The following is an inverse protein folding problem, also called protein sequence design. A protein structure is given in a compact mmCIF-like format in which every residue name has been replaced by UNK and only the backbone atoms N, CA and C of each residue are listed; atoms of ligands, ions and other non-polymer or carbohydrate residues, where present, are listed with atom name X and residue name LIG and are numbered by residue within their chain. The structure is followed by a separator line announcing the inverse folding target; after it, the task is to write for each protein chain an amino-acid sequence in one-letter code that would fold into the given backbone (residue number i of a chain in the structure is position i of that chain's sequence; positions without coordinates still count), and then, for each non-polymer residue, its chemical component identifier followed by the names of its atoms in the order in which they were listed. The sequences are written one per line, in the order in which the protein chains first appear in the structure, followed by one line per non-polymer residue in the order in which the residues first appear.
data_IF_910308650502
#
_entry.id   IF_910308650502
#
_cell.length_a   1.000
_cell.length_b   1.000
_cell.length_c   1.000
_cell.angle_alpha   90.00
_cell.angle_beta   90.00
_cell.angle_gamma   90.00
#
_symmetry.space_group_name_H-M   'P 1'
#
loop_
_entity.id
_entity.type
_entity.pdbx_description
1 polymer ?
#
# COMPACT_ATOMS: atom_id res chain seq x y z
N UNK A 1 -21.68 14.88 -4.88
CA UNK A 1 -20.65 14.53 -4.42
C UNK A 1 -21.17 12.64 -4.06
N UNK A 2 -20.67 11.94 -5.47
CA UNK A 2 -21.59 10.52 -5.51
C UNK A 2 -20.96 9.67 -4.17
N UNK A 3 -21.72 9.03 -3.63
CA UNK A 3 -21.46 7.93 -2.43
C UNK A 3 -21.25 6.93 -3.19
N UNK A 4 -19.39 6.83 -2.93
CA UNK A 4 -18.79 5.56 -3.33
C UNK A 4 -19.32 3.98 -2.71
N UNK A 5 -19.73 3.75 -4.22
CA UNK A 5 -20.71 2.27 -3.68
C UNK A 5 -19.89 1.29 -3.42
N UNK A 6 -19.44 0.75 -1.98
CA UNK A 6 -18.55 0.01 -1.30
C UNK A 6 -19.24 -1.64 -1.51
N UNK A 7 -19.11 -2.72 -2.22
CA UNK A 7 -19.41 -3.63 -2.03
C UNK A 7 -18.24 -4.48 -1.81
N UNK A 8 -19.24 -5.71 -0.36
CA UNK A 8 -18.64 -6.36 0.53
C UNK A 8 -18.01 -7.76 -0.31
N UNK A 9 -16.98 -7.90 -0.74
CA UNK A 9 -16.42 -9.41 -1.02
C UNK A 9 -15.81 -10.11 -0.19
N UNK A 10 -15.36 -11.49 -0.72
CA UNK A 10 -14.65 -13.04 -0.13
C UNK A 10 -13.86 -12.40 0.23
N UNK A 11 -13.30 -13.38 1.42
CA UNK A 11 -11.95 -12.87 2.15
C UNK A 11 -10.88 -14.14 1.57
N UNK A 12 -11.05 -15.05 1.38
CA UNK A 12 -10.22 -16.07 0.22
C UNK A 12 -9.15 -15.56 -0.74
N UNK A 13 -9.46 -14.39 -1.25
CA UNK A 13 -8.32 -13.92 -2.32
C UNK A 13 -9.03 -14.49 -3.68
N UNK A 14 -8.22 -14.03 -4.72
CA UNK A 14 -6.66 -13.80 -4.46
C UNK A 14 -6.41 -12.89 -4.34
N UNK A 15 -5.32 -12.30 -3.17
CA UNK A 15 -4.87 -10.90 -2.48
C UNK A 15 -3.37 -10.81 -3.45
N UNK A 16 -2.51 -9.50 -3.62
CA UNK A 16 -1.52 -9.55 -4.38
C UNK A 16 -0.32 -10.27 -3.85
N UNK A 17 -0.54 -9.72 -2.62
CA UNK A 17 0.77 -10.46 -1.33
C UNK A 17 1.09 -11.24 -1.73
N UNK A 18 0.06 -12.26 -1.92
CA UNK A 18 0.25 -14.32 -1.72
C UNK A 18 1.55 -14.28 -2.55
N UNK A 19 1.94 -13.85 -3.65
CA UNK A 19 2.93 -14.16 -4.24
C UNK A 19 3.94 -13.69 -3.95
N UNK A 20 4.26 -12.53 -3.14
CA UNK A 20 5.06 -11.61 -3.26
C UNK A 20 6.14 -12.08 -1.96
N UNK A 21 4.97 -11.91 -0.54
CA UNK A 21 5.57 -12.29 0.77
C UNK A 21 6.31 -13.72 1.26
N UNK A 22 6.72 -13.83 1.54
CA UNK A 22 7.30 -15.79 2.17
C UNK A 22 6.66 -16.17 2.26
N UNK A 23 5.88 -17.58 2.23
CA UNK A 23 4.84 -18.83 2.52
C UNK A 23 5.19 -18.98 4.33
N UNK A 24 5.97 -18.31 5.10
CA UNK A 24 6.05 -18.35 6.26
C UNK A 24 4.99 -16.83 6.84
N UNK A 25 4.70 -15.99 6.00
CA UNK A 25 4.10 -14.95 6.75
C UNK A 25 2.48 -15.18 6.82
N UNK A 26 2.04 -15.21 7.95
CA UNK A 26 0.45 -15.45 7.89
C UNK A 26 -0.28 -14.07 8.30
N UNK A 27 -0.91 -13.74 7.17
CA UNK A 27 -1.86 -13.03 6.96
C UNK A 27 -3.44 -13.80 6.83
N UNK A 28 -4.48 -13.07 7.89
CA UNK A 28 -5.56 -13.24 7.66
C UNK A 28 -6.55 -12.18 7.04
N UNK A 29 -7.34 -11.93 6.36
CA UNK A 29 -8.22 -11.02 5.69
C UNK A 29 -9.41 -11.33 7.04
N UNK A 30 -9.96 -10.62 7.68
CA UNK A 30 -11.36 -10.72 8.46
C UNK A 30 -12.62 -10.53 7.20
N UNK A 31 -12.25 -9.29 6.67
CA UNK A 31 -13.46 -8.48 5.82
C UNK A 31 -13.02 -7.67 4.86
N UNK A 32 -14.09 -7.86 3.50
CA UNK A 32 -13.02 -6.56 2.44
C UNK A 32 -14.16 -6.46 1.52
N UNK A 33 -13.59 -5.21 1.05
CA UNK A 33 -14.65 -4.78 0.42
C UNK A 33 -13.73 -4.23 -1.05
N UNK A 34 -14.87 -3.91 -2.05
CA UNK A 34 -14.04 -3.61 -3.48
C UNK A 34 -15.58 -2.34 -4.09
N UNK A 35 -14.52 -1.45 -4.29
CA UNK A 35 -14.73 0.00 -4.83
C UNK A 35 -14.33 0.64 -5.86
N UNK A 36 -14.42 1.87 -5.90
CA UNK A 36 -13.74 2.88 -6.60
C UNK A 36 -13.52 3.86 -5.72
N UNK A 37 -11.87 4.40 -6.01
CA UNK A 37 -11.67 5.91 -5.42
C UNK A 37 -10.61 6.47 -6.11
N UNK A 38 -11.52 7.93 -7.11
CA UNK A 38 -10.63 8.77 -7.91
C UNK A 38 -10.31 7.67 -9.07
N UNK A 39 -11.65 7.22 -9.37
CA UNK A 39 -11.69 6.13 -10.81
C UNK A 39 -10.42 4.59 -10.89
N UNK A 40 -9.75 4.84 -9.90
CA UNK A 40 -8.78 3.33 -9.48
C UNK A 40 -9.50 2.36 -8.65
N UNK A 41 -9.85 1.41 -9.35
CA UNK A 41 -10.86 -0.12 -8.55
C UNK A 41 -9.94 -0.14 -7.39
N UNK A 42 -10.23 -0.42 -6.43
CA UNK A 42 -9.87 -0.52 -5.05
C UNK A 42 -10.20 -1.69 -4.44
N UNK A 43 -9.77 -2.57 -3.59
CA UNK A 43 -10.06 -3.48 -2.87
C UNK A 43 -9.49 -3.05 -1.50
N UNK A 44 -10.45 -3.07 -0.06
CA UNK A 44 -10.02 -2.38 0.92
C UNK A 44 -10.44 -2.81 1.96
N UNK A 45 -10.18 -3.34 3.19
CA UNK A 45 -10.54 -3.73 4.39
C UNK A 45 -9.81 -4.48 6.16
N UNK A 46 -9.64 -5.36 6.39
CA UNK A 46 -9.38 -5.67 7.91
C UNK A 46 -8.28 -6.69 7.58
N UNK A 47 -7.47 -6.87 8.33
CA UNK A 47 -6.56 -8.12 8.25
C UNK A 47 -6.00 -7.98 9.94
N UNK A 48 -5.83 -9.31 10.04
CA UNK A 48 -4.78 -9.75 10.90
C UNK A 48 -3.33 -10.27 10.81
N UNK A 49 -2.24 -10.11 11.39
CA UNK A 49 -1.18 -10.75 10.44
C UNK A 49 -0.27 -10.95 11.92
N UNK A 50 0.33 -12.09 11.59
CA UNK A 50 1.83 -12.81 12.23
C UNK A 50 2.97 -13.02 10.70
N UNK A 51 3.69 -12.11 11.10
CA UNK A 51 4.76 -11.67 9.92
C UNK A 51 5.72 -10.70 10.28
N UNK A 52 6.80 -11.63 10.93
CA UNK A 52 8.04 -10.72 10.20
C UNK A 52 8.69 -9.56 9.38
N UNK A 53 8.28 -10.27 8.19
CA UNK A 53 8.12 -9.54 6.96
C UNK A 53 7.56 -8.25 6.35
N UNK A 54 6.51 -8.32 7.38
CA UNK A 54 5.62 -6.97 7.50
C UNK A 54 6.17 -6.08 8.78
N UNK A 55 6.83 -5.97 9.03
CA UNK A 55 7.59 -4.88 10.35
C UNK A 55 7.71 -4.39 9.53
N UNK A 56 8.16 -4.07 8.51
CA UNK A 56 8.86 -3.12 7.40
C UNK A 56 7.64 -2.29 6.81
N UNK A 57 6.74 -2.77 6.62
CA UNK A 57 5.61 -1.84 5.85
C UNK A 57 4.71 -1.43 7.19
N UNK A 58 4.20 -2.35 8.42
CA UNK A 58 3.67 -1.94 8.96
C UNK A 58 4.14 -1.16 10.31
N UNK A 59 5.29 -1.08 11.02
CA UNK A 59 6.21 -1.05 12.19
C UNK A 59 6.09 -2.31 13.38
N UNK A 60 4.94 -3.29 12.50
CA UNK A 60 5.05 -4.00 13.69
C UNK A 60 5.12 -5.73 13.17
N UNK A 61 5.61 -6.80 13.49
CA UNK A 61 5.64 -8.25 13.21
C UNK A 61 4.60 -8.79 13.46
N UNK A 62 3.65 -8.94 14.28
CA UNK A 62 2.35 -9.08 14.51
C UNK A 62 1.17 -7.93 14.78
N UNK A 63 -0.08 -7.76 14.26
CA UNK A 63 -1.04 -7.22 14.80
C UNK A 63 -2.00 -7.48 13.99
N UNK A 64 -3.25 -6.36 14.16
CA UNK A 64 -4.32 -5.87 13.21
C UNK A 64 -4.02 -4.82 12.50
N UNK A 65 -5.16 -4.62 11.78
CA UNK A 65 -4.81 -3.20 10.83
C UNK A 65 -5.93 -3.35 9.17
N UNK A 66 -5.62 -2.66 9.09
CA UNK A 66 -6.55 -2.40 7.21
C UNK A 66 -5.27 -2.82 5.93
N UNK A 67 -6.00 -2.66 4.42
CA UNK A 67 -4.92 -3.24 3.49
C UNK A 67 -5.92 -1.95 2.58
N UNK A 68 -5.10 -1.93 1.42
CA UNK A 68 -5.76 -1.33 0.63
C UNK A 68 -5.28 -2.16 -0.62
N UNK A 69 -5.64 -2.24 -1.84
CA UNK A 69 -4.67 -3.09 -2.60
C UNK A 69 -5.58 -2.31 -4.27
N UNK A 70 -4.68 -1.41 -5.35
CA UNK A 70 -5.24 -0.93 -6.44
C UNK A 70 -4.98 -1.29 -7.41
N UNK A 71 -5.85 -1.39 -8.08
CA UNK A 71 -5.83 -2.19 -9.47
C UNK A 71 -5.58 -0.91 -10.42
N UNK A 72 -3.84 -0.95 -10.96
CA UNK A 72 -3.58 -0.01 -11.93
C UNK A 72 -3.89 0.22 -13.51
N UNK A 73 -4.04 1.01 -13.73
CA UNK A 73 -4.64 0.88 -15.45
C UNK A 73 -3.95 -0.06 -16.18
N UNK A 74 -2.41 0.06 -16.40
CA UNK A 74 -1.10 -0.25 -17.07
C UNK A 74 -0.62 -0.98 -16.18
N UNK A 75 0.76 -1.94 -16.26
CA UNK A 75 1.32 -2.64 -15.07
C UNK A 75 2.64 -1.40 -15.05
N UNK A 76 3.19 -1.44 -13.96
CA UNK A 76 4.81 -0.77 -13.26
C UNK A 76 5.40 -1.27 -13.25
N UNK A 77 7.07 -1.31 -13.18
CA UNK A 77 7.51 -2.17 -12.83
C UNK A 77 7.74 -2.36 -11.63
N UNK A 78 8.20 -3.72 -10.74
CA UNK A 78 7.63 -4.26 -9.46
C UNK A 78 8.43 -2.88 -8.69
N UNK A 79 8.03 -2.83 -7.80
CA UNK A 79 8.80 -1.79 -6.57
C UNK A 79 8.09 -2.40 -5.44
N UNK A 80 8.86 -1.50 -4.43
CA UNK A 80 8.60 -1.87 -3.04
C UNK A 80 9.09 -0.69 -1.79
N UNK A 81 8.29 0.31 -1.55
CA UNK A 81 9.06 0.90 -0.54
C UNK A 81 8.45 0.78 0.91
N UNK A 82 9.82 0.71 1.29
CA UNK A 82 9.50 0.46 3.36
C UNK A 82 9.76 0.64 4.34
N UNK A 83 9.41 1.03 5.13
CA UNK A 83 10.61 1.53 6.58
C UNK A 83 11.70 0.88 6.63
N UNK A 84 12.79 1.44 7.27
CA UNK A 84 14.15 1.09 7.38
C UNK A 84 13.54 1.31 9.20
N UNK A 85 14.44 0.14 9.50
CA UNK A 85 14.42 -0.49 11.23
C UNK A 85 14.70 0.32 11.90
N UNK A 86 15.71 1.50 11.76
CA UNK A 86 16.28 2.39 12.87
C UNK A 86 16.43 3.33 12.81
N UNK A 87 15.04 4.36 11.90
CA UNK A 87 15.51 5.26 11.11
C UNK A 87 14.90 6.54 11.90
N UNK A 88 15.35 7.96 12.30
CA UNK A 88 15.03 8.72 12.89
C UNK A 88 15.20 10.35 11.84
N UNK A 89 15.58 9.65 10.73
CA UNK A 89 16.25 10.57 9.58
C UNK A 89 15.17 11.75 9.65
N UNK A 90 15.54 12.39 8.95
CA UNK A 90 14.29 13.67 8.22
C UNK A 90 14.34 13.57 6.30
N UNK A 91 15.04 12.70 6.30
CA UNK A 91 14.75 12.23 4.34
C UNK A 91 14.37 10.88 4.42
N UNK A 92 13.80 10.99 3.34
CA UNK A 92 13.67 9.52 2.48
C UNK A 92 14.26 8.55 2.07
N UNK A 93 15.51 8.66 1.72
CA UNK A 93 16.28 7.76 1.81
C UNK A 93 17.05 7.56 3.64
N UNK A 94 16.85 8.03 4.05
CA UNK A 94 16.87 7.93 5.94
C UNK A 94 15.49 7.24 5.96
N UNK A 95 14.51 7.31 6.18
CA UNK A 95 13.46 6.49 6.98
C UNK A 95 12.86 5.47 5.84
N UNK A 96 13.23 5.00 4.31
CA UNK A 96 12.93 4.51 3.76
C UNK A 96 13.65 3.61 3.01
N UNK A 97 13.53 1.86 2.93
CA UNK A 97 13.67 1.51 1.57
C UNK A 97 13.39 1.18 0.49
N UNK A 98 13.89 1.01 -0.49
CA UNK A 98 13.01 1.29 -1.81
C UNK A 98 13.67 -0.25 -2.77
N UNK A 99 13.04 -0.94 -3.29
CA UNK A 99 13.45 -2.24 -3.78
C UNK A 99 13.35 -2.08 -5.58
N UNK A 100 14.21 -2.45 -6.46
CA UNK A 100 13.44 -2.37 -7.49
C UNK A 100 13.87 -1.76 -8.44
N UNK A 101 14.92 -1.88 -9.67
CA UNK A 101 15.91 -1.17 -10.34
C UNK A 101 14.98 -0.20 -10.69
N UNK A 102 14.02 0.34 -10.92
CA UNK A 102 13.20 1.54 -11.84
C UNK A 102 12.83 2.32 -10.50
N UNK A 103 13.13 1.66 -8.83
CA UNK A 103 12.80 2.82 -7.56
C UNK A 103 13.19 4.07 -8.19
N UNK A 104 14.45 4.53 -8.41
CA UNK A 104 15.00 6.20 -8.06
C UNK A 104 14.17 6.93 -9.44
N UNK A 105 13.68 6.24 -10.54
CA UNK A 105 12.82 7.01 -11.96
C UNK A 105 11.71 7.42 -11.26
N UNK A 106 11.15 6.46 -10.51
CA UNK A 106 9.55 6.22 -10.42
C UNK A 106 8.96 7.45 -9.11
N UNK A 107 10.14 7.15 -8.27
CA UNK A 107 9.60 7.94 -6.83
C UNK A 107 9.93 8.94 -6.72
N UNK A 108 9.43 9.60 -7.65
CA UNK A 108 9.24 11.64 -7.78
C UNK A 108 9.61 12.22 -6.21
N UNK A 109 10.07 13.56 -6.83
CA UNK A 109 10.62 14.20 -5.10
C UNK A 109 8.68 14.58 -4.09
N UNK A 110 7.62 14.63 -5.38
CA UNK A 110 6.82 15.05 -4.50
C UNK A 110 6.03 13.62 -3.66
N UNK A 111 6.39 12.42 -3.96
CA UNK A 111 6.36 11.26 -3.37
C UNK A 111 7.07 10.97 -2.51
N UNK A 112 8.52 11.22 -2.32
CA UNK A 112 9.12 11.34 -1.43
C UNK A 112 8.60 12.32 -0.11
N UNK A 113 8.76 13.72 -0.49
CA UNK A 113 7.89 14.27 0.57
C UNK A 113 6.70 14.27 1.18
N UNK A 114 5.61 13.56 0.58
CA UNK A 114 4.49 13.16 0.98
C UNK A 114 4.85 11.81 2.05
N UNK A 115 5.80 10.95 1.77
CA UNK A 115 6.13 9.53 2.56
C UNK A 115 6.63 9.72 3.87
N UNK A 116 7.70 10.95 3.60
CA UNK A 116 8.83 11.16 4.86
C UNK A 116 7.66 11.64 5.77
N UNK A 117 6.25 12.72 5.34
CA UNK A 117 5.88 13.39 6.58
C UNK A 117 4.17 12.63 6.99
N UNK A 118 4.96 10.92 6.41
CA UNK A 118 3.60 9.99 6.91
C UNK A 118 2.55 10.03 6.32
N UNK A 119 1.96 11.12 4.91
CA UNK A 119 0.86 11.49 4.80
C UNK A 119 0.36 10.28 4.02
N UNK A 120 1.48 9.24 2.83
CA UNK A 120 1.03 8.07 2.05
C UNK A 120 1.63 6.83 3.05
N UNK A 121 1.42 5.74 2.91
CA UNK A 121 1.10 4.73 4.22
C UNK A 121 2.89 3.89 2.83
N UNK A 122 3.83 3.32 3.72
CA UNK A 122 4.32 2.12 2.99
C UNK A 122 3.94 1.45 1.75
N UNK A 123 4.41 0.90 0.66
CA UNK A 123 3.63 0.34 -0.53
C UNK A 123 4.59 -0.63 -1.28
N UNK A 124 3.92 -1.20 -2.22
CA UNK A 124 4.48 -2.80 -3.29
C UNK A 124 3.56 -2.78 -3.88
N UNK A 125 4.46 -2.45 -4.98
CA UNK A 125 3.79 -2.60 -6.53
C UNK A 125 4.12 -4.04 -7.07
N UNK A 126 3.06 -4.78 -7.95
CA UNK A 126 3.18 -6.39 -8.34
C UNK A 126 2.28 -5.98 -9.71
N UNK A 127 2.94 -6.02 -10.88
CA UNK A 127 2.81 -6.18 -11.93
C UNK A 127 1.39 -4.74 -12.22
N UNK A 128 0.19 -5.13 -11.93
CA UNK A 128 -0.79 -4.32 -12.12
C UNK A 128 -1.67 -4.21 -10.55
N UNK A 129 -0.90 -4.62 -9.56
CA UNK A 129 -1.40 -4.63 -8.46
C UNK A 129 -0.34 -3.26 -7.56
N UNK A 130 -0.96 -2.34 -6.97
CA UNK A 130 -0.51 -1.42 -5.73
C UNK A 130 -0.80 -1.53 -4.09
N UNK A 131 -0.36 -2.16 -3.27
CA UNK A 131 -1.01 -2.69 -1.91
C UNK A 131 -0.10 -2.28 -1.50
N UNK A 132 -0.86 -1.32 0.16
CA UNK A 132 -0.25 -1.29 1.24
C UNK A 132 -1.17 -1.60 2.29
N UNK A 133 -0.28 -1.52 3.58
CA UNK A 133 -1.11 -2.26 5.00
C UNK A 133 -0.73 -0.92 5.86
N UNK A 134 -1.91 -0.78 6.61
CA UNK A 134 -1.70 -0.14 7.93
C UNK A 134 -1.88 -0.66 9.47
N UNK A 135 -0.81 -0.52 10.35
CA UNK A 135 -1.19 -1.30 11.53
C UNK A 135 -2.35 0.24 12.33
N UNK A 136 -3.65 -0.70 13.12
CA UNK A 136 -4.44 0.13 13.93
C UNK A 136 -4.36 -0.57 15.41
N UNK A 137 -3.77 0.38 16.48
CA UNK A 137 -3.81 0.52 17.72
C UNK A 137 -5.08 0.50 18.43
N UNK A 138 -6.14 0.73 18.14
CA UNK A 138 -7.80 1.09 18.35
C UNK A 138 -8.25 0.02 17.81
N UNK A 139 -9.76 -0.40 18.11
CA UNK A 139 -10.38 -0.56 17.19
C UNK A 139 -10.37 -0.36 16.03
N UNK A 140 -10.55 -1.47 14.77
CA UNK A 140 -10.71 -0.78 13.26
C UNK A 140 -12.01 -0.51 12.93
N UNK A 141 -12.39 0.86 12.67
CA UNK A 141 -13.69 2.07 11.99
C UNK A 141 -13.71 1.04 10.48
N UNK A 142 -14.57 1.71 10.32
CA UNK A 142 -14.73 1.87 8.36
C UNK A 142 -13.74 3.23 7.91
N UNK A 143 -14.00 4.53 8.83
CA UNK A 143 -12.83 5.54 8.08
C UNK A 143 -11.22 4.95 7.77
N UNK A 144 -11.16 3.80 9.10
CA UNK A 144 -9.40 3.58 8.84
C UNK A 144 -9.08 2.69 7.27
N UNK A 145 -10.27 2.71 6.83
CA UNK A 145 -10.35 1.51 5.65
C UNK A 145 -10.14 2.49 4.82
N UNK A 146 -11.30 3.31 4.24
CA UNK A 146 -11.30 4.92 3.92
C UNK A 146 -10.07 5.50 3.59
N UNK A 147 -9.56 5.56 4.91
CA UNK A 147 -8.21 6.39 4.74
C UNK A 147 -7.21 6.02 4.27
N UNK A 148 -6.77 4.56 4.32
CA UNK A 148 -6.14 4.29 3.60
C UNK A 148 -6.00 3.62 2.59
N UNK A 149 -7.12 3.42 2.02
CA UNK A 149 -7.63 3.23 0.55
C UNK A 149 -7.24 5.08 -0.38
N UNK A 150 -7.60 5.85 0.15
CA UNK A 150 -7.69 7.15 -0.03
C UNK A 150 -6.45 7.85 -0.21
N UNK A 151 -5.00 7.33 0.51
CA UNK A 151 -3.53 7.61 0.66
C UNK A 151 -3.24 6.62 -0.34
N UNK A 152 -3.62 5.13 -0.49
CA UNK A 152 -3.26 4.02 -1.76
C UNK A 152 -3.07 4.54 -2.79
N UNK A 153 -4.99 5.32 -2.97
CA UNK A 153 -4.95 5.73 -4.41
C UNK A 153 -4.26 6.74 -4.57
N UNK A 154 -3.87 7.90 -3.92
CA UNK A 154 -3.14 9.04 -3.79
C UNK A 154 -1.53 8.23 -4.50
N UNK A 155 -0.79 7.49 -3.86
CA UNK A 155 -0.05 6.90 -4.03
C UNK A 155 -0.04 6.49 -5.74
N UNK A 156 -1.05 5.67 -6.03
CA UNK A 156 -1.40 5.49 -7.37
C UNK A 156 -1.14 5.82 -8.45
N UNK A 157 -1.68 7.09 -8.22
CA UNK A 157 -1.94 8.42 -9.29
C UNK A 157 -0.88 9.36 -9.42
N UNK A 158 0.19 9.62 -8.39
CA UNK A 158 1.59 10.32 -8.43
C UNK A 158 2.43 9.73 -9.28
N UNK A 159 2.51 7.91 -8.94
CA UNK A 159 3.05 6.89 -9.83
C UNK A 159 3.08 7.41 -11.32
N UNK A 160 1.64 7.13 -11.42
CA UNK A 160 0.93 6.75 -12.96
C UNK A 160 1.50 8.24 -13.60
N UNK A 161 1.46 9.52 -12.59
CA UNK A 161 1.95 10.89 -13.58
C UNK A 161 3.27 10.95 -13.95
N UNK A 162 4.18 10.21 -12.83
CA UNK A 162 5.67 10.39 -13.17
C UNK A 162 6.04 9.21 -14.39
N UNK A 163 5.29 8.53 -14.50
CA UNK A 163 5.49 7.18 -15.18
C UNK A 163 5.24 7.72 -16.53
N UNK A 164 4.16 8.39 -16.78
CA UNK A 164 4.05 9.21 -17.95
C UNK A 164 4.79 10.16 -18.90
N UNK A 165 5.82 10.69 -17.47
CA UNK A 165 6.57 11.92 -17.73
C UNK A 165 8.30 11.62 -18.18
N UNK A 166 8.56 9.69 -17.91
CA UNK A 166 10.01 9.37 -18.51
C UNK A 166 9.47 8.86 -19.76
N UNK A 167 9.98 9.48 -20.89
CA UNK A 167 9.40 8.64 -22.19
C UNK A 167 10.46 7.17 -22.08
N UNK A 168 10.01 6.13 -22.62
CA UNK A 168 10.68 5.11 -22.78
C UNK A 168 11.76 4.89 -23.48
#
# INVERSE_FOLDING_TARGET
MGSQQWQRIGIDGPWPWTTVLPQTAVITVESAWSGWVDSLAVKAGKLTWSAPSLSRMTGKPDGAGVFASIRLPHPLPPLAVHLRAESAGKTFDDRFDSKGDAAPELIGEVLRIVHVDNTVPPWTITGEELYAFAAVNEPIRPRHIQDLAQRAAWVAQLLLIEHNRTPA
#
